data_IF_347181094433
#
_entry.id   IF_347181094433
#
_cell.length_a   1.000
_cell.length_b   1.000
_cell.length_c   1.000
_cell.angle_alpha   90.00
_cell.angle_beta   90.00
_cell.angle_gamma   90.00
#
_symmetry.space_group_name_H-M   'P 1'
#
loop_
_entity.id
_entity.type
_entity.pdbx_description
1 polymer ?
2 non-polymer ?
3 water ?
#
# COMPACT_ATOMS: atom_id res chain seq x y z
N UNK A 5 19.89 1.25 10.12
CA UNK A 5 18.47 1.56 9.76
C UNK A 5 17.58 1.48 11.00
N UNK A 6 16.78 2.53 11.23
CA UNK A 6 15.87 2.60 12.36
C UNK A 6 14.51 3.13 11.89
N UNK A 7 13.51 2.93 12.75
CA UNK A 7 12.21 3.55 12.57
C UNK A 7 12.38 5.07 12.48
N UNK A 8 13.27 5.65 13.31
CA UNK A 8 13.42 7.10 13.33
C UNK A 8 13.85 7.63 11.96
N UNK A 9 14.72 6.89 11.26
CA UNK A 9 15.15 7.25 9.92
C UNK A 9 13.97 7.33 8.95
N UNK A 10 13.04 6.38 9.05
CA UNK A 10 11.83 6.43 8.24
C UNK A 10 10.91 7.57 8.65
N UNK A 11 10.77 7.82 9.95
CA UNK A 11 10.01 8.96 10.42
C UNK A 11 10.54 10.21 9.74
N UNK A 12 11.87 10.36 9.72
CA UNK A 12 12.47 11.55 9.13
C UNK A 12 12.13 11.68 7.64
N UNK A 13 12.11 10.57 6.87
CA UNK A 13 11.78 10.61 5.46
C UNK A 13 10.32 10.99 5.21
N UNK A 14 9.46 10.77 6.21
CA UNK A 14 8.04 11.10 6.10
C UNK A 14 7.72 12.51 6.59
N UNK A 15 8.69 13.19 7.19
CA UNK A 15 8.46 14.39 8.00
C UNK A 15 9.06 15.59 7.29
N UNK A 16 8.54 16.78 7.60
CA UNK A 16 9.11 18.03 7.10
C UNK A 16 10.15 18.52 8.11
N UNK A 17 10.66 19.75 7.88
CA UNK A 17 11.62 20.43 8.74
C UNK A 17 11.20 20.55 10.21
N UNK A 18 9.96 21.00 10.45
CA UNK A 18 9.44 21.14 11.81
C UNK A 18 9.09 19.77 12.43
N UNK A 19 9.25 18.68 11.67
CA UNK A 19 9.05 17.33 12.20
C UNK A 19 7.62 16.80 12.01
N UNK A 20 6.83 17.39 11.10
CA UNK A 20 5.42 17.02 10.92
C UNK A 20 5.26 16.09 9.72
N UNK A 21 4.39 15.09 9.83
CA UNK A 21 3.91 14.40 8.65
C UNK A 21 2.96 15.31 7.86
N UNK A 22 2.66 14.91 6.61
CA UNK A 22 1.66 15.57 5.78
C UNK A 22 0.45 14.64 5.64
N UNK A 23 -0.59 15.09 4.93
CA UNK A 23 -1.84 14.37 4.80
C UNK A 23 -2.19 14.37 3.33
N UNK A 24 -2.81 13.28 2.81
CA UNK A 24 -3.04 13.15 1.37
C UNK A 24 -3.90 14.30 0.89
N UNK A 25 -3.48 14.91 -0.20
CA UNK A 25 -4.18 16.04 -0.78
C UNK A 25 -5.18 15.57 -1.83
N UNK A 26 -5.06 14.33 -2.29
CA UNK A 26 -5.96 13.75 -3.32
C UNK A 26 -6.51 12.41 -2.83
N UNK A 27 -7.69 11.97 -3.30
CA UNK A 27 -8.26 10.70 -2.87
C UNK A 27 -7.43 9.48 -3.28
N UNK A 28 -6.71 9.61 -4.41
CA UNK A 28 -5.79 8.55 -4.80
C UNK A 28 -4.70 9.08 -5.71
N UNK A 29 -3.58 8.34 -5.70
CA UNK A 29 -2.42 8.71 -6.48
C UNK A 29 -1.80 7.45 -7.06
N UNK A 30 -1.24 7.58 -8.26
CA UNK A 30 -0.41 6.53 -8.82
C UNK A 30 0.97 6.68 -8.21
N UNK A 31 1.39 5.69 -7.40
CA UNK A 31 2.63 5.84 -6.64
C UNK A 31 3.83 5.23 -7.35
N UNK A 32 3.61 4.18 -8.14
CA UNK A 32 4.57 3.66 -9.10
C UNK A 32 3.76 3.24 -10.32
N UNK A 33 4.39 3.04 -11.50
CA UNK A 33 3.62 2.69 -12.70
C UNK A 33 2.63 1.57 -12.47
N UNK A 34 1.35 1.91 -12.64
CA UNK A 34 0.20 1.02 -12.64
C UNK A 34 -0.20 0.58 -11.24
N UNK A 35 0.35 1.23 -10.18
CA UNK A 35 -0.03 0.93 -8.80
C UNK A 35 -0.50 2.22 -8.15
N UNK A 36 -1.78 2.18 -7.78
CA UNK A 36 -2.42 3.33 -7.17
C UNK A 36 -2.65 3.06 -5.68
N UNK A 37 -2.53 4.12 -4.86
CA UNK A 37 -2.89 4.07 -3.44
C UNK A 37 -4.00 5.08 -3.19
N UNK A 38 -5.06 4.67 -2.48
CA UNK A 38 -6.15 5.58 -2.24
C UNK A 38 -6.95 5.25 -1.00
N UNK A 39 -8.02 6.03 -0.85
CA UNK A 39 -8.88 5.99 0.32
C UNK A 39 -10.20 5.26 0.03
N UNK A 40 -11.05 5.19 1.05
CA UNK A 40 -12.28 4.43 1.00
C UNK A 40 -13.20 4.95 -0.11
N UNK A 41 -13.22 6.28 -0.30
CA UNK A 41 -14.15 6.87 -1.26
C UNK A 41 -13.85 6.44 -2.69
N UNK A 42 -12.57 6.38 -3.08
CA UNK A 42 -12.22 5.96 -4.43
C UNK A 42 -12.55 4.49 -4.63
N UNK A 43 -12.31 3.67 -3.60
CA UNK A 43 -12.61 2.25 -3.67
C UNK A 43 -14.08 1.99 -3.99
N UNK A 44 -14.94 2.85 -3.47
CA UNK A 44 -16.37 2.62 -3.56
C UNK A 44 -16.98 3.38 -4.75
N UNK A 45 -16.16 4.00 -5.61
CA UNK A 45 -16.61 4.74 -6.79
C UNK A 45 -16.16 4.01 -8.06
N UNK A 46 -16.97 3.06 -8.51
CA UNK A 46 -16.57 2.21 -9.62
C UNK A 46 -16.40 3.01 -10.92
N UNK A 47 -17.27 3.98 -11.28
CA UNK A 47 -17.02 4.80 -12.46
C UNK A 47 -15.65 5.48 -12.49
N UNK A 48 -15.21 6.00 -11.33
CA UNK A 48 -13.88 6.66 -11.29
C UNK A 48 -12.78 5.61 -11.49
N UNK A 49 -12.99 4.42 -10.93
CA UNK A 49 -12.02 3.34 -11.07
C UNK A 49 -11.84 3.00 -12.55
N UNK A 50 -12.94 2.94 -13.29
CA UNK A 50 -12.88 2.65 -14.72
C UNK A 50 -12.20 3.76 -15.53
N UNK A 51 -12.46 5.03 -15.22
CA UNK A 51 -11.77 6.11 -15.90
C UNK A 51 -10.27 6.07 -15.66
N UNK A 52 -9.87 5.54 -14.50
CA UNK A 52 -8.46 5.36 -14.19
C UNK A 52 -7.90 4.06 -14.77
N UNK A 53 -8.75 3.22 -15.35
CA UNK A 53 -8.30 1.95 -15.91
C UNK A 53 -7.96 0.88 -14.87
N UNK A 54 -8.53 1.00 -13.65
CA UNK A 54 -8.27 0.06 -12.56
C UNK A 54 -9.00 -1.25 -12.87
N UNK A 55 -8.23 -2.35 -12.84
CA UNK A 55 -8.71 -3.70 -13.13
C UNK A 55 -8.73 -4.59 -11.88
N UNK A 56 -7.97 -4.21 -10.84
CA UNK A 56 -7.72 -5.02 -9.66
C UNK A 56 -7.75 -4.10 -8.45
N UNK A 57 -8.45 -4.55 -7.41
CA UNK A 57 -8.58 -3.79 -6.16
C UNK A 57 -8.14 -4.68 -5.01
N UNK A 58 -7.18 -4.18 -4.21
CA UNK A 58 -6.76 -4.83 -2.98
C UNK A 58 -7.21 -3.94 -1.83
N UNK A 59 -8.22 -4.42 -1.11
CA UNK A 59 -8.72 -3.72 0.06
C UNK A 59 -7.94 -4.21 1.26
N UNK A 60 -7.06 -3.32 1.77
CA UNK A 60 -6.23 -3.60 2.93
C UNK A 60 -6.88 -3.20 4.23
N UNK A 61 -8.18 -2.89 4.19
CA UNK A 61 -8.90 -2.52 5.40
C UNK A 61 -10.27 -3.19 5.40
N UNK A 62 -10.35 -4.45 4.98
CA UNK A 62 -11.67 -5.05 4.84
C UNK A 62 -12.31 -5.27 6.21
N UNK A 63 -13.57 -4.86 6.35
CA UNK A 63 -14.35 -5.14 7.55
C UNK A 63 -15.49 -4.15 7.75
N UNK A 64 -16.11 -4.17 8.94
CA UNK A 64 -17.38 -3.47 9.14
C UNK A 64 -17.25 -2.32 10.15
N UNK A 65 -16.05 -2.12 10.71
CA UNK A 65 -15.88 -1.00 11.64
C UNK A 65 -15.73 0.33 10.91
N UNK A 66 -15.77 1.41 11.70
CA UNK A 66 -15.59 2.73 11.13
C UNK A 66 -14.14 2.94 10.64
N UNK A 67 -13.21 2.03 11.01
CA UNK A 67 -11.84 2.10 10.53
C UNK A 67 -11.62 1.16 9.34
N UNK A 68 -12.68 0.55 8.82
CA UNK A 68 -12.59 -0.43 7.74
C UNK A 68 -13.45 0.00 6.58
N UNK A 69 -13.36 -0.76 5.48
CA UNK A 69 -14.16 -0.54 4.29
C UNK A 69 -14.88 -1.83 3.99
N UNK A 70 -16.21 -1.74 3.99
CA UNK A 70 -17.03 -2.92 3.97
C UNK A 70 -17.41 -3.28 2.54
N UNK A 71 -16.41 -3.66 1.77
CA UNK A 71 -16.60 -4.14 0.42
C UNK A 71 -16.19 -5.61 0.40
N UNK A 72 -16.47 -6.26 -0.73
CA UNK A 72 -16.14 -7.66 -0.95
C UNK A 72 -16.15 -7.89 -2.46
N UNK A 73 -15.85 -9.12 -2.89
CA UNK A 73 -15.77 -9.45 -4.31
C UNK A 73 -17.08 -9.13 -5.05
N UNK A 74 -18.19 -9.35 -4.36
CA UNK A 74 -19.50 -9.17 -4.96
C UNK A 74 -19.73 -7.72 -5.37
N UNK A 75 -19.23 -6.76 -4.57
CA UNK A 75 -19.34 -5.35 -4.85
C UNK A 75 -18.82 -5.04 -6.25
N UNK A 76 -17.79 -5.78 -6.70
CA UNK A 76 -17.08 -5.49 -7.95
C UNK A 76 -17.44 -6.42 -9.11
N UNK A 77 -18.23 -7.46 -8.82
CA UNK A 77 -18.53 -8.51 -9.78
C UNK A 77 -19.02 -7.96 -11.13
N UNK A 78 -20.00 -7.05 -11.14
CA UNK A 78 -20.58 -6.59 -12.39
C UNK A 78 -19.55 -5.84 -13.24
N UNK A 79 -18.62 -5.13 -12.58
CA UNK A 79 -17.67 -4.25 -13.24
C UNK A 79 -16.55 -5.05 -13.90
N UNK A 80 -16.39 -6.31 -13.50
CA UNK A 80 -15.28 -7.12 -13.99
C UNK A 80 -13.96 -6.83 -13.27
N UNK A 81 -13.99 -6.00 -12.21
CA UNK A 81 -12.80 -5.74 -11.40
C UNK A 81 -12.52 -6.94 -10.51
N UNK A 82 -11.23 -7.35 -10.43
CA UNK A 82 -10.80 -8.46 -9.61
C UNK A 82 -10.40 -7.99 -8.21
N UNK A 83 -10.84 -8.70 -7.17
CA UNK A 83 -10.77 -8.22 -5.79
C UNK A 83 -10.03 -9.18 -4.87
N UNK A 84 -9.25 -8.62 -3.93
CA UNK A 84 -8.72 -9.34 -2.78
C UNK A 84 -8.88 -8.43 -1.56
N UNK A 85 -9.36 -9.01 -0.48
CA UNK A 85 -9.50 -8.29 0.78
C UNK A 85 -8.59 -8.85 1.85
N UNK A 86 -8.01 -7.94 2.63
CA UNK A 86 -7.18 -8.23 3.78
C UNK A 86 -7.79 -7.48 4.95
N UNK A 87 -8.14 -8.22 6.01
CA UNK A 87 -8.78 -7.64 7.17
C UNK A 87 -7.75 -7.04 8.14
N UNK A 88 -7.09 -5.94 7.75
CA UNK A 88 -6.04 -5.39 8.60
C UNK A 88 -6.59 -4.25 9.47
N UNK A 89 -5.99 -4.07 10.65
CA UNK A 89 -6.25 -2.97 11.57
C UNK A 89 -5.05 -2.02 11.55
N UNK A 90 -5.34 -0.72 11.64
CA UNK A 90 -4.30 0.30 11.62
C UNK A 90 -3.90 0.64 13.05
N UNK A 91 -3.06 -0.24 13.63
CA UNK A 91 -2.55 -0.05 14.97
C UNK A 91 -1.08 -0.47 14.96
N UNK A 92 -0.32 -0.02 15.96
CA UNK A 92 1.10 -0.33 16.01
C UNK A 92 1.34 -1.79 16.36
N UNK A 93 0.35 -2.46 16.97
CA UNK A 93 0.53 -3.84 17.38
C UNK A 93 0.05 -4.81 16.30
N UNK A 94 -0.61 -4.31 15.23
CA UNK A 94 -1.14 -5.26 14.25
C UNK A 94 -0.04 -5.80 13.35
N UNK A 95 -0.08 -7.12 13.13
CA UNK A 95 0.90 -7.83 12.33
C UNK A 95 0.52 -7.81 10.85
N UNK A 96 0.81 -6.70 10.16
CA UNK A 96 0.55 -6.62 8.74
C UNK A 96 1.52 -7.46 7.92
N UNK A 97 2.73 -7.68 8.42
CA UNK A 97 3.74 -8.42 7.68
C UNK A 97 3.27 -9.84 7.37
N UNK A 98 2.30 -10.37 8.13
CA UNK A 98 1.71 -11.67 7.83
C UNK A 98 1.05 -11.73 6.44
N UNK A 99 0.71 -10.55 5.91
CA UNK A 99 0.00 -10.43 4.64
C UNK A 99 0.89 -9.92 3.50
N UNK A 100 2.17 -9.59 3.74
CA UNK A 100 3.01 -9.01 2.67
C UNK A 100 3.13 -9.91 1.44
N UNK A 101 3.29 -11.22 1.66
CA UNK A 101 3.48 -12.16 0.57
C UNK A 101 2.21 -12.26 -0.27
N UNK A 102 1.03 -12.47 0.34
CA UNK A 102 -0.19 -12.63 -0.46
C UNK A 102 -0.56 -11.32 -1.17
N UNK A 103 -0.29 -10.18 -0.53
CA UNK A 103 -0.49 -8.88 -1.17
C UNK A 103 0.42 -8.71 -2.40
N UNK A 104 1.72 -9.01 -2.22
CA UNK A 104 2.68 -8.88 -3.31
C UNK A 104 2.30 -9.78 -4.50
N UNK A 105 1.82 -10.99 -4.21
CA UNK A 105 1.42 -11.92 -5.25
C UNK A 105 0.21 -11.40 -6.04
N UNK A 106 -0.74 -10.74 -5.35
CA UNK A 106 -1.91 -10.13 -6.00
C UNK A 106 -1.48 -8.97 -6.90
N UNK A 107 -0.58 -8.11 -6.41
CA UNK A 107 -0.06 -7.01 -7.21
C UNK A 107 0.63 -7.54 -8.47
N UNK A 108 1.43 -8.59 -8.32
CA UNK A 108 2.15 -9.19 -9.43
C UNK A 108 1.17 -9.73 -10.48
N UNK A 109 0.07 -10.34 -10.03
CA UNK A 109 -0.93 -10.86 -10.96
C UNK A 109 -1.59 -9.72 -11.74
N UNK A 110 -1.98 -8.64 -11.04
CA UNK A 110 -2.49 -7.46 -11.71
C UNK A 110 -1.52 -6.96 -12.77
N UNK A 111 -0.23 -6.82 -12.43
CA UNK A 111 0.72 -6.21 -13.35
C UNK A 111 1.09 -7.16 -14.51
N UNK A 112 0.85 -8.45 -14.37
CA UNK A 112 1.13 -9.40 -15.44
C UNK A 112 0.15 -9.22 -16.60
N UNK A 113 -1.06 -8.77 -16.31
CA UNK A 113 -2.00 -8.36 -17.34
C UNK A 113 -1.47 -7.12 -18.06
N UNK A 114 -1.43 -7.17 -19.39
CA UNK A 114 -0.81 -6.07 -20.17
C UNK A 114 -1.41 -4.71 -19.78
N UNK A 115 -2.72 -4.67 -19.61
CA UNK A 115 -3.38 -3.42 -19.29
C UNK A 115 -3.83 -3.41 -17.82
N UNK A 116 -3.23 -4.26 -16.98
CA UNK A 116 -3.65 -4.33 -15.59
C UNK A 116 -3.16 -3.11 -14.79
N UNK A 117 -4.05 -2.61 -13.92
CA UNK A 117 -3.74 -1.57 -12.95
C UNK A 117 -4.42 -1.94 -11.64
N UNK A 118 -3.68 -1.78 -10.53
CA UNK A 118 -4.16 -2.16 -9.21
C UNK A 118 -4.27 -0.92 -8.32
N UNK A 119 -5.45 -0.78 -7.68
CA UNK A 119 -5.62 0.12 -6.54
C UNK A 119 -5.45 -0.68 -5.24
N UNK A 120 -4.45 -0.29 -4.44
CA UNK A 120 -4.26 -0.82 -3.09
C UNK A 120 -4.78 0.27 -2.16
N UNK A 121 -5.85 -0.02 -1.41
CA UNK A 121 -6.45 1.06 -0.64
C UNK A 121 -6.78 0.58 0.76
N UNK A 122 -7.02 1.55 1.63
CA UNK A 122 -7.48 1.25 2.96
C UNK A 122 -8.58 2.26 3.28
N UNK A 123 -8.69 2.71 4.53
CA UNK A 123 -9.65 3.77 4.78
C UNK A 123 -9.12 5.15 4.36
N UNK A 124 -7.87 5.46 4.69
CA UNK A 124 -7.31 6.78 4.40
C UNK A 124 -6.26 6.76 3.28
N UNK A 125 -5.78 5.58 2.90
CA UNK A 125 -4.66 5.47 1.98
C UNK A 125 -3.40 6.08 2.57
N UNK A 126 -3.17 5.84 3.86
CA UNK A 126 -2.19 6.59 4.59
C UNK A 126 -1.24 5.67 5.33
N UNK A 127 -1.77 4.57 5.91
CA UNK A 127 -0.94 3.71 6.74
C UNK A 127 -0.92 2.28 6.20
N UNK A 128 -2.07 1.60 6.18
CA UNK A 128 -2.13 0.20 5.79
C UNK A 128 -1.73 -0.01 4.32
N UNK A 129 -2.42 0.62 3.36
CA UNK A 129 -2.17 0.30 1.96
C UNK A 129 -0.77 0.74 1.50
N UNK A 130 -0.24 1.92 1.89
CA UNK A 130 1.14 2.26 1.53
C UNK A 130 2.17 1.27 2.08
N UNK A 131 1.92 0.71 3.28
CA UNK A 131 2.84 -0.27 3.84
C UNK A 131 2.94 -1.51 2.93
N UNK A 132 1.80 -2.00 2.44
CA UNK A 132 1.78 -3.15 1.52
C UNK A 132 2.52 -2.84 0.21
N UNK A 133 2.34 -1.62 -0.31
CA UNK A 133 3.04 -1.25 -1.54
C UNK A 133 4.55 -1.15 -1.33
N UNK A 134 4.97 -0.58 -0.22
CA UNK A 134 6.39 -0.47 0.08
C UNK A 134 6.99 -1.86 0.21
N UNK A 135 6.27 -2.78 0.90
CA UNK A 135 6.76 -4.14 1.00
C UNK A 135 6.87 -4.84 -0.36
N UNK A 136 5.89 -4.60 -1.23
CA UNK A 136 5.91 -5.17 -2.57
C UNK A 136 7.17 -4.69 -3.31
N UNK A 137 7.45 -3.38 -3.23
CA UNK A 137 8.60 -2.84 -3.94
C UNK A 137 9.90 -3.47 -3.44
N UNK A 138 9.99 -3.75 -2.14
CA UNK A 138 11.16 -4.35 -1.56
C UNK A 138 11.26 -5.80 -2.02
N UNK A 139 10.15 -6.54 -1.91
CA UNK A 139 10.13 -7.98 -2.12
C UNK A 139 10.20 -8.36 -3.59
N UNK A 140 9.62 -7.54 -4.46
CA UNK A 140 9.45 -7.95 -5.85
C UNK A 140 10.24 -7.05 -6.80
N UNK A 141 10.62 -5.83 -6.38
CA UNK A 141 11.43 -4.93 -7.21
C UNK A 141 12.82 -4.64 -6.63
N UNK A 142 13.18 -5.27 -5.51
CA UNK A 142 14.52 -5.25 -4.95
C UNK A 142 14.94 -3.85 -4.49
N UNK A 143 13.96 -3.00 -4.15
CA UNK A 143 14.26 -1.67 -3.65
C UNK A 143 14.42 -1.74 -2.13
N UNK A 144 15.43 -1.09 -1.57
CA UNK A 144 15.55 -1.04 -0.12
C UNK A 144 14.41 -0.18 0.45
N UNK A 145 14.13 -0.35 1.74
CA UNK A 145 12.99 0.31 2.37
C UNK A 145 13.05 1.84 2.24
N UNK A 146 14.25 2.44 2.30
CA UNK A 146 14.29 3.89 2.25
C UNK A 146 13.90 4.39 0.87
N UNK A 147 14.34 3.69 -0.19
CA UNK A 147 14.03 4.16 -1.54
C UNK A 147 12.58 3.82 -1.91
N UNK A 148 12.07 2.65 -1.46
CA UNK A 148 10.65 2.31 -1.64
C UNK A 148 9.71 3.31 -0.94
N UNK A 149 9.98 3.62 0.33
CA UNK A 149 9.15 4.55 1.07
C UNK A 149 9.24 5.93 0.43
N UNK A 150 10.45 6.33 0.04
CA UNK A 150 10.67 7.66 -0.49
C UNK A 150 9.95 7.84 -1.83
N UNK A 151 9.91 6.81 -2.70
CA UNK A 151 9.20 6.94 -3.96
C UNK A 151 7.68 6.99 -3.75
N UNK A 152 7.16 6.22 -2.79
CA UNK A 152 5.73 6.32 -2.52
C UNK A 152 5.37 7.70 -1.93
N UNK A 153 6.16 8.17 -0.98
CA UNK A 153 5.92 9.44 -0.30
C UNK A 153 6.09 10.57 -1.31
N UNK A 154 6.96 10.39 -2.32
CA UNK A 154 7.11 11.44 -3.32
C UNK A 154 5.78 11.67 -4.07
N UNK A 155 4.98 10.60 -4.23
CA UNK A 155 3.77 10.59 -5.04
C UNK A 155 2.46 10.68 -4.24
N UNK A 156 2.50 10.38 -2.93
CA UNK A 156 1.34 10.54 -2.05
C UNK A 156 1.83 10.82 -0.63
N UNK A 157 1.15 11.73 0.08
CA UNK A 157 1.51 12.05 1.44
C UNK A 157 1.05 10.90 2.32
N UNK A 158 1.97 10.07 2.80
CA UNK A 158 1.61 8.90 3.58
C UNK A 158 2.25 8.99 4.96
N UNK A 159 1.83 8.09 5.85
CA UNK A 159 2.33 8.05 7.21
C UNK A 159 2.07 6.72 7.89
N UNK A 160 2.73 5.62 7.49
CA UNK A 160 2.53 4.34 8.18
C UNK A 160 2.90 4.52 9.65
N UNK A 161 2.11 3.86 10.50
CA UNK A 161 2.32 3.88 11.94
C UNK A 161 3.65 3.23 12.27
N UNK A 162 4.16 3.50 13.48
CA UNK A 162 5.53 3.08 13.80
C UNK A 162 5.69 1.55 13.91
N UNK A 163 4.62 0.82 14.20
CA UNK A 163 4.64 -0.63 14.17
C UNK A 163 4.85 -1.17 12.75
N UNK A 164 4.17 -0.55 11.80
CA UNK A 164 4.33 -0.91 10.39
C UNK A 164 5.74 -0.54 9.90
N UNK A 165 6.27 0.61 10.30
CA UNK A 165 7.63 0.99 9.94
C UNK A 165 8.63 -0.03 10.50
N UNK A 166 8.43 -0.47 11.74
CA UNK A 166 9.33 -1.43 12.35
C UNK A 166 9.28 -2.72 11.54
N UNK A 167 8.07 -3.09 11.10
CA UNK A 167 7.92 -4.32 10.32
C UNK A 167 8.65 -4.20 8.98
N UNK A 168 8.54 -3.03 8.34
CA UNK A 168 9.32 -2.79 7.13
C UNK A 168 10.83 -2.83 7.38
N UNK A 169 11.30 -2.31 8.52
CA UNK A 169 12.72 -2.37 8.83
C UNK A 169 13.19 -3.82 9.01
N UNK A 170 12.37 -4.66 9.66
CA UNK A 170 12.72 -6.06 9.88
C UNK A 170 12.79 -6.81 8.55
N UNK A 171 11.86 -6.49 7.65
CA UNK A 171 11.88 -7.05 6.30
C UNK A 171 13.16 -6.66 5.56
N UNK A 172 13.50 -5.36 5.63
CA UNK A 172 14.68 -4.84 4.95
C UNK A 172 15.94 -5.56 5.40
N UNK A 173 16.09 -5.71 6.71
CA UNK A 173 17.30 -6.37 7.27
C UNK A 173 17.39 -7.80 6.73
N UNK A 174 16.27 -8.51 6.71
CA UNK A 174 16.27 -9.89 6.25
C UNK A 174 16.63 -9.96 4.77
N UNK A 175 16.00 -9.11 3.94
CA UNK A 175 16.23 -9.16 2.50
C UNK A 175 17.68 -8.77 2.19
N UNK A 176 18.23 -7.80 2.93
CA UNK A 176 19.60 -7.32 2.71
C UNK A 176 20.59 -8.45 2.99
N UNK A 177 20.38 -9.18 4.08
CA UNK A 177 21.25 -10.28 4.47
C UNK A 177 21.21 -11.41 3.45
N UNK A 178 20.04 -11.58 2.82
CA UNK A 178 19.82 -12.66 1.86
C UNK A 178 20.35 -12.27 0.50
N UNK A 179 20.84 -11.04 0.36
CA UNK A 179 21.34 -10.49 -0.89
C UNK A 179 20.24 -10.20 -1.90
N UNK A 180 19.05 -9.86 -1.40
CA UNK A 180 17.92 -9.70 -2.29
C UNK A 180 17.61 -8.23 -2.55
N UNK A 181 18.49 -7.31 -2.14
CA UNK A 181 18.27 -5.90 -2.44
C UNK A 181 19.36 -5.39 -3.38
N UNK A 182 19.53 -6.07 -4.52
CA UNK A 182 20.56 -5.68 -5.52
C UNK A 182 19.92 -5.51 -6.90
N UNK A 183 19.22 -4.39 -7.17
CA UNK A 183 18.69 -4.12 -8.51
C UNK A 183 19.82 -3.65 -9.45
X LIG B 1 -5.26 3.90 7.13
X LIG B 1 -4.49 4.71 6.12
X LIG B 1 -6.71 3.73 6.72
X LIG B 1 -5.18 4.66 8.48
X LIG B 1 -4.58 2.56 7.34
#
# INVERSE_FOLDING_TARGET
GSFELSVQDLNDLLSDGSGCYSLPSQPCNEVTPRIYVGNASVAQDIPKLQKLGITHVLNAAEGRSFMHVNTNANFYKDSGITYLGIKANDTQEFNLSAYFERAADFIDQALAQKNGRVLVHCREGYSRSPTLVIAYLMMRQKMDVKSALSIVRQNREIGPNDGFLAQLCQLNDRLAKEGKLKP
PO4 P O1 O2 O3 O4
#
